data_IF_486657284459
#
_entry.id   IF_486657284459
#
_cell.length_a   1.000
_cell.length_b   1.000
_cell.length_c   1.000
_cell.angle_alpha   90.00
_cell.angle_beta   90.00
_cell.angle_gamma   90.00
#
_symmetry.space_group_name_H-M   'P 1'
#
loop_
_entity.id
_entity.type
_entity.pdbx_description
1 polymer ?
#
# COMPACT_ATOMS: atom_id res chain seq x y z
N UNK A 1 11.71 -21.07 8.50
CA UNK A 1 11.96 -20.44 9.61
C UNK A 1 12.36 -19.08 9.57
N UNK A 2 11.70 -17.99 10.37
CA UNK A 2 12.63 -16.84 10.49
C UNK A 2 14.10 -17.07 11.08
N UNK A 3 14.88 -16.20 10.41
CA UNK A 3 16.29 -15.99 10.88
C UNK A 3 16.20 -14.63 11.80
N UNK A 4 17.67 -14.24 12.28
CA UNK A 4 17.91 -13.36 13.58
C UNK A 4 17.51 -12.08 12.86
N UNK A 5 17.28 -11.64 11.79
CA UNK A 5 17.23 -10.39 11.19
C UNK A 5 15.81 -10.09 10.68
N UNK A 6 14.54 -11.30 10.31
CA UNK A 6 13.43 -11.67 10.38
C UNK A 6 13.06 -11.48 12.21
N UNK A 7 13.27 -11.73 12.68
CA UNK A 7 12.98 -11.48 14.50
C UNK A 7 13.37 -9.72 14.19
N UNK A 8 14.32 -9.04 14.53
CA UNK A 8 14.74 -8.05 14.67
C UNK A 8 13.57 -7.35 13.61
N UNK A 9 13.26 -7.44 12.60
CA UNK A 9 12.18 -6.73 11.87
C UNK A 9 10.73 -6.88 12.84
N UNK A 10 10.30 -8.07 13.13
CA UNK A 10 9.18 -8.27 13.71
C UNK A 10 9.17 -7.49 15.15
N UNK A 11 10.60 -7.24 16.11
CA UNK A 11 10.93 -6.30 17.00
C UNK A 11 10.53 -4.82 17.02
N UNK A 12 11.03 -4.37 15.95
CA UNK A 12 11.09 -2.65 15.55
C UNK A 12 9.87 -2.86 15.01
N UNK A 13 9.25 -2.98 13.94
CA UNK A 13 7.85 -2.99 13.22
C UNK A 13 6.70 -3.15 14.64
N UNK A 14 6.89 -4.30 15.26
CA UNK A 14 5.51 -4.52 16.72
C UNK A 14 5.80 -3.47 17.70
N UNK A 15 5.05 -2.55 18.15
CA UNK A 15 5.67 -1.63 19.07
C UNK A 15 5.77 -2.22 20.34
N UNK A 16 4.45 -3.15 20.24
CA UNK A 16 3.80 -4.51 21.91
C UNK A 16 5.42 -4.81 22.12
N UNK A 17 6.47 -5.62 21.57
CA UNK A 17 7.08 -6.53 21.19
C UNK A 17 8.21 -6.68 22.80
N UNK A 18 8.09 -5.77 23.44
CA UNK A 18 8.42 -5.19 24.19
C UNK A 18 7.68 -5.82 25.45
N UNK A 19 6.29 -5.55 25.50
CA UNK A 19 5.35 -5.59 26.37
C UNK A 19 4.69 -7.00 26.52
N UNK A 20 5.32 -7.71 25.67
CA UNK A 20 4.65 -9.32 25.47
C UNK A 20 5.84 -10.40 26.90
N UNK A 21 5.25 -11.19 27.02
CA UNK A 21 5.75 -12.39 27.41
C UNK A 21 6.39 -13.40 26.44
N UNK A 22 7.56 -14.35 27.28
CA UNK A 22 8.41 -15.32 25.68
C UNK A 22 7.16 -16.17 25.53
N UNK A 23 6.01 -16.61 26.21
CA UNK A 23 5.25 -17.25 25.61
C UNK A 23 4.59 -16.86 24.10
N UNK A 24 4.43 -15.28 24.32
CA UNK A 24 3.47 -14.98 23.37
C UNK A 24 4.28 -14.66 22.58
N UNK A 25 6.23 -13.66 22.41
CA UNK A 25 6.66 -13.92 21.73
C UNK A 25 6.65 -15.18 20.73
N UNK A 26 7.38 -16.27 21.61
CA UNK A 26 7.27 -17.92 20.93
C UNK A 26 6.39 -17.84 19.68
N UNK A 27 5.00 -17.80 20.42
CA UNK A 27 3.71 -17.69 19.16
C UNK A 27 3.91 -17.13 18.00
N UNK A 28 4.08 -15.58 18.16
CA UNK A 28 4.20 -14.52 16.71
C UNK A 28 5.78 -15.52 16.02
N UNK A 29 6.72 -15.53 16.81
CA UNK A 29 7.82 -15.99 16.17
C UNK A 29 7.78 -17.06 14.97
N UNK A 30 6.90 -18.60 16.00
CA UNK A 30 6.94 -19.95 15.10
C UNK A 30 5.30 -20.02 13.75
N UNK A 31 4.29 -19.01 14.15
CA UNK A 31 3.82 -18.88 13.20
C UNK A 31 3.47 -17.65 12.59
N UNK A 32 4.69 -17.16 12.38
CA UNK A 32 5.04 -16.29 11.47
C UNK A 32 6.19 -16.85 9.83
N UNK A 33 5.38 -16.43 9.05
CA UNK A 33 6.30 -16.88 7.82
C UNK A 33 7.02 -15.93 6.49
N UNK A 34 8.06 -16.12 5.89
CA UNK A 34 8.16 -15.19 5.25
C UNK A 34 7.69 -16.00 3.75
N UNK A 35 7.18 -14.84 2.90
CA UNK A 35 6.48 -14.81 1.65
C UNK A 35 7.13 -14.16 0.65
N UNK A 36 7.35 -14.57 -0.73
CA UNK A 36 8.28 -13.73 -1.72
C UNK A 36 6.92 -13.32 -2.59
N UNK A 37 6.67 -11.96 -3.11
CA UNK A 37 5.92 -11.79 -4.18
C UNK A 37 6.55 -11.53 -5.15
N UNK A 38 6.25 -11.47 -6.68
CA UNK A 38 7.01 -11.17 -7.66
C UNK A 38 5.85 -9.81 -8.10
N UNK A 39 6.43 -9.13 -8.93
CA UNK A 39 5.67 -8.06 -9.23
C UNK A 39 4.34 -7.90 -10.02
N UNK A 40 3.15 -7.84 -9.20
CA UNK A 40 1.67 -7.22 -9.27
C UNK A 40 1.58 -8.55 -8.97
N UNK A 41 1.76 -9.38 -7.94
CA UNK A 41 1.02 -10.64 -7.59
C UNK A 41 0.49 -10.14 -6.71
N UNK A 42 -0.84 -10.38 -6.39
CA UNK A 42 -1.93 -10.88 -5.72
C UNK A 42 -1.54 -11.44 -4.31
N UNK A 43 -1.51 -10.48 -3.39
CA UNK A 43 -1.41 -11.03 -1.91
C UNK A 43 -2.53 -11.47 -1.15
N UNK A 44 -3.48 -10.76 -1.19
CA UNK A 44 -4.54 -10.88 -0.64
C UNK A 44 -6.10 -10.15 -1.84
N UNK A 45 -6.97 -10.81 -2.10
CA UNK A 45 -8.24 -10.37 -2.45
C UNK A 45 -9.50 -10.74 -3.10
N UNK A 46 -9.90 -11.35 -1.31
CA UNK A 46 -10.87 -11.86 -0.99
C UNK A 46 -11.74 -11.38 0.63
N UNK A 47 -12.91 -11.41 0.92
CA UNK A 47 -13.09 -10.50 2.16
C UNK A 47 -13.15 -12.80 3.18
N UNK A 48 -12.70 -13.53 2.59
CA UNK A 48 -12.54 -15.19 3.23
C UNK A 48 -10.97 -15.57 3.08
N UNK A 49 -10.22 -14.49 2.58
CA UNK A 49 -8.75 -14.51 2.37
C UNK A 49 -7.80 -14.04 3.63
N UNK A 50 -8.45 -14.66 5.30
CA UNK A 50 -7.55 -13.90 5.63
C UNK A 50 -5.83 -14.01 5.66
N UNK A 51 -4.88 -12.96 5.03
CA UNK A 51 -3.86 -12.89 5.13
C UNK A 51 -3.04 -13.00 6.21
N UNK A 52 -3.43 -12.62 7.69
CA UNK A 52 -2.89 -12.16 8.85
C UNK A 52 -2.27 -10.66 8.97
N UNK A 53 -1.49 -10.67 9.75
CA UNK A 53 -0.66 -9.24 9.89
C UNK A 53 0.06 -9.23 9.20
N UNK A 54 0.60 -8.39 7.90
CA UNK A 54 1.81 -8.64 6.80
C UNK A 54 2.65 -7.32 7.57
N UNK A 55 4.01 -7.62 7.60
CA UNK A 55 4.83 -6.41 7.59
C UNK A 55 6.00 -7.07 6.58
N UNK A 56 6.15 -5.92 5.55
CA UNK A 56 7.32 -5.73 4.50
C UNK A 56 8.36 -5.53 4.64
N UNK A 57 9.07 -6.56 4.54
CA UNK A 57 10.34 -6.36 4.41
C UNK A 57 11.11 -6.09 3.43
N UNK A 58 10.96 -6.19 2.11
CA UNK A 58 11.65 -5.44 1.24
C UNK A 58 10.42 -5.37 0.05
N UNK A 59 10.62 -4.80 -0.38
CA UNK A 59 9.56 -3.74 -1.87
C UNK A 59 8.21 -2.86 -0.75
N UNK A 60 7.31 -2.81 -2.37
CA UNK A 60 6.41 -2.36 -1.90
C UNK A 60 4.62 -2.95 -1.96
N UNK A 61 4.03 -3.00 -1.40
CA UNK A 61 2.39 -3.54 -1.66
C UNK A 61 1.68 -2.26 -1.63
N UNK A 62 0.50 -2.59 -2.28
CA UNK A 62 -0.74 -1.44 -2.66
C UNK A 62 -1.85 -2.17 -2.50
N UNK A 63 -2.19 -1.64 -1.66
CA UNK A 63 -3.60 -1.99 -1.18
C UNK A 63 -4.72 -0.80 -1.92
N UNK A 64 -6.00 -1.20 -2.82
CA UNK A 64 -6.98 -1.29 -3.23
C UNK A 64 -8.05 -1.13 -3.51
N UNK A 65 -9.39 -0.31 -4.02
CA UNK A 65 -10.76 -0.80 -4.04
C UNK A 65 -10.81 -1.07 -5.60
N UNK A 66 -11.38 -2.55 -5.96
CA UNK A 66 -11.73 -2.91 -7.27
C UNK A 66 -13.36 -2.92 -6.97
N UNK A 67 -14.00 -2.36 -8.28
CA UNK A 67 -15.11 -2.26 -8.64
C UNK A 67 -15.74 -3.35 -9.80
N UNK A 68 -16.74 -4.04 -9.97
CA UNK A 68 -17.25 -4.87 -10.49
C UNK A 68 -17.09 -4.74 -11.53
N UNK A 69 -16.77 -3.50 -12.35
CA UNK A 69 -16.67 -2.97 -13.79
C UNK A 69 -15.00 -3.12 -14.32
N UNK A 70 -14.06 -3.90 -12.69
CA UNK A 70 -13.03 -3.78 -13.19
C UNK A 70 -11.83 -2.51 -12.88
N UNK A 71 -12.83 -1.64 -12.31
CA UNK A 71 -11.84 -0.32 -12.25
C UNK A 71 -11.11 -0.35 -10.79
N UNK A 72 -9.89 0.14 -10.76
CA UNK A 72 -9.11 -0.25 -9.51
C UNK A 72 -8.80 1.14 -8.67
N UNK A 73 -8.95 1.18 -7.50
CA UNK A 73 -8.88 2.84 -7.52
C UNK A 73 -7.54 2.25 -5.74
N UNK A 74 -6.39 3.09 -6.01
CA UNK A 74 -5.42 3.07 -5.12
C UNK A 74 -5.83 3.86 -3.36
N UNK A 75 -6.02 2.89 -2.33
CA UNK A 75 -6.40 3.77 -1.42
C UNK A 75 -4.94 4.20 -0.39
N UNK A 76 -3.61 3.66 -0.78
CA UNK A 76 -2.64 3.35 0.17
C UNK A 76 -1.39 2.40 -0.44
N UNK A 77 -0.36 2.61 -0.14
CA UNK A 77 1.12 1.97 -0.15
C UNK A 77 1.66 1.69 1.30
N UNK A 78 1.94 0.83 1.18
CA UNK A 78 2.97 -0.10 2.47
C UNK A 78 4.02 -0.57 2.01
N UNK A 79 5.19 0.08 2.58
CA UNK A 79 6.70 0.42 1.95
C UNK A 79 7.13 -0.32 3.33
N UNK A 80 8.66 -0.60 2.85
CA UNK A 80 9.41 -0.95 3.46
C UNK A 80 9.75 -0.77 5.14
N UNK A 81 9.03 -1.79 5.84
CA UNK A 81 9.44 -1.27 7.73
C UNK A 81 8.06 -1.11 8.14
N UNK A 82 6.70 -0.89 7.02
CA UNK A 82 5.59 -0.74 7.53
C UNK A 82 4.56 -2.01 7.99
N UNK A 83 3.64 -1.56 8.39
CA UNK A 83 2.72 -2.95 8.99
C UNK A 83 1.22 -2.77 7.76
N UNK A 84 0.71 -3.92 6.91
CA UNK A 84 -0.55 -3.80 6.68
C UNK A 84 -1.44 -4.69 7.91
N UNK A 85 -2.23 -4.09 8.53
CA UNK A 85 -3.40 -4.77 9.82
C UNK A 85 -4.62 -4.93 8.62
N UNK A 86 -4.77 -4.47 7.25
CA UNK A 86 -6.25 -4.56 6.83
C UNK A 86 -6.60 -5.87 6.19
N UNK A 87 -4.74 -6.58 5.34
CA UNK A 87 -4.81 -7.49 5.16
C UNK A 87 -5.58 -9.21 6.33
N UNK A 88 -5.85 -8.51 7.25
CA UNK A 88 -6.17 -9.55 8.89
C UNK A 88 -7.57 -8.90 8.81
N UNK A 89 -8.37 -8.40 7.76
CA UNK A 89 -9.91 -7.08 8.02
C UNK A 89 -10.55 -8.77 8.44
N UNK A 90 -10.84 -9.54 8.41
CA UNK A 90 -11.27 -10.93 8.80
C UNK A 90 -11.54 -10.93 10.33
N UNK A 91 -10.48 -11.02 11.48
CA UNK A 91 -10.69 -10.36 12.62
C UNK A 91 -10.97 -9.66 13.26
N UNK A 92 -10.96 -8.48 12.56
CA UNK A 92 -11.19 -6.88 12.71
C UNK A 92 -13.03 -7.20 13.02
N UNK A 93 -14.24 -7.52 13.55
CA UNK A 93 -15.16 -7.09 13.89
C UNK A 93 -15.61 -6.15 13.09
N UNK A 94 -16.58 -5.75 12.55
CA UNK A 94 -17.96 -5.28 11.55
C UNK A 94 -16.83 -4.43 10.73
N UNK A 95 -15.55 -4.94 10.29
CA UNK A 95 -15.54 -4.50 8.87
C UNK A 95 -16.65 -5.52 7.53
N UNK A 96 -17.00 -4.73 6.64
CA UNK A 96 -17.94 -5.21 5.90
C UNK A 96 -17.29 -4.74 4.52
N UNK A 97 -15.85 -4.08 4.14
CA UNK A 97 -15.32 -3.55 2.87
C UNK A 97 -14.12 -4.60 2.53
N UNK A 98 -14.22 -5.09 1.25
CA UNK A 98 -13.04 -6.18 0.76
C UNK A 98 -12.18 -4.95 0.43
N UNK A 99 -10.43 -5.26 0.63
CA UNK A 99 -9.64 -4.39 -0.34
C UNK A 99 -8.27 -5.86 -0.67
N UNK A 100 -8.39 -4.77 -1.90
CA UNK A 100 -6.72 -5.69 -2.93
C UNK A 100 -5.82 -5.69 -2.63
N UNK A 101 -4.93 -6.07 -2.19
CA UNK A 101 -3.44 -6.08 -1.97
C UNK A 101 -2.41 -6.85 -3.08
N UNK A 102 -1.48 -6.17 -3.85
CA UNK A 102 -1.49 -6.53 -4.82
C UNK A 102 0.57 -6.21 -4.34
N UNK A 103 1.18 -7.17 -4.92
CA UNK A 103 2.91 -6.35 -4.52
C UNK A 103 3.19 -5.27 -5.82
N UNK A 104 3.83 -4.69 -5.93
CA UNK A 104 3.88 -3.52 -6.61
C UNK A 104 5.41 -3.65 -7.74
N UNK A 105 6.36 -4.16 -6.28
CA UNK A 105 7.58 -4.34 -6.60
C UNK A 105 7.84 -5.82 -6.40
N UNK A 106 9.05 -6.66 -7.05
CA UNK A 106 9.17 -8.21 -6.17
C UNK A 106 9.52 -7.45 -4.62
N UNK A 107 8.51 -7.94 -3.47
CA UNK A 107 8.61 -7.69 -2.44
C UNK A 107 8.90 -9.79 -1.28
N UNK A 108 9.63 -9.24 -0.05
CA UNK A 108 9.73 -9.77 0.65
C UNK A 108 8.35 -9.16 1.94
N UNK A 109 7.69 -10.53 2.21
CA UNK A 109 6.99 -9.88 3.27
C UNK A 109 6.84 -11.21 4.23
N UNK A 110 6.57 -10.30 5.80
CA UNK A 110 6.64 -11.56 7.12
C UNK A 110 4.87 -11.52 7.08
N UNK A 111 4.55 -12.91 7.20
CA UNK A 111 2.95 -12.93 7.14
C UNK A 111 2.53 -13.35 8.55
N UNK A 112 2.46 -12.85 9.35
CA UNK A 112 1.62 -13.49 10.91
C UNK A 112 0.49 -14.18 11.42
N UNK A 113 0.26 -15.13 11.42
CA UNK A 113 -1.22 -15.76 11.77
C UNK A 113 -2.14 -14.95 12.35
N UNK A 114 -3.08 -15.11 11.82
CA UNK A 114 -4.44 -14.49 12.20
C UNK A 114 -4.77 -14.54 13.29
N UNK A 115 -5.27 -16.04 13.76
CA UNK A 115 -5.42 -16.82 15.13
C UNK A 115 -4.35 -16.41 16.01
N UNK A 116 -3.17 -15.89 15.72
CA UNK A 116 -1.92 -15.92 16.92
C UNK A 116 -3.05 -14.37 17.11
N UNK A 117 -2.87 -13.57 16.23
CA UNK A 117 -3.44 -11.97 16.42
C UNK A 117 -4.36 -11.98 17.18
N UNK A 118 -5.69 -12.91 16.91
CA UNK A 118 -6.51 -12.93 17.67
C UNK A 118 -6.37 -13.05 18.94
N UNK A 119 -5.53 -14.32 19.39
CA UNK A 119 -5.26 -14.82 20.54
C UNK A 119 -4.75 -13.73 21.39
N UNK A 120 -3.64 -12.72 20.98
CA UNK A 120 -2.93 -11.86 21.81
C UNK A 120 -3.71 -10.76 22.13
N UNK A 121 -4.82 -10.44 20.81
CA UNK A 121 -5.51 -9.16 20.78
C UNK A 121 -6.33 -8.65 21.94
N UNK A 122 -6.25 -9.72 23.08
CA UNK A 122 -6.56 -9.97 24.56
C UNK A 122 -5.49 -9.02 25.78
N UNK A 123 -4.43 -8.94 24.70
CA UNK A 123 -3.47 -8.15 25.63
C UNK A 123 -3.74 -6.65 25.09
N UNK A 124 -3.93 -5.45 26.18
CA UNK A 124 -4.47 -4.27 25.77
C UNK A 124 -3.28 -3.42 24.93
N UNK A 125 -1.94 -4.14 24.87
CA UNK A 125 -0.54 -3.58 23.71
C UNK A 125 -0.84 -3.81 22.31
N UNK A 126 -0.95 -5.16 22.55
CA UNK A 126 -1.50 -5.55 21.33
C UNK A 126 -2.86 -5.38 20.79
N UNK A 127 -4.07 -4.52 21.06
CA UNK A 127 -5.51 -4.40 20.87
C UNK A 127 -4.90 -3.01 20.43
N UNK A 128 -4.35 -1.72 21.54
CA UNK A 128 -4.00 -0.52 20.98
C UNK A 128 -2.69 -0.38 20.23
N UNK A 129 -2.09 -1.43 20.01
CA UNK A 129 -1.21 -1.29 18.36
C UNK A 129 -2.31 -1.39 17.02
N UNK A 130 -2.90 -2.50 17.11
CA UNK A 130 -3.69 -2.60 16.21
C UNK A 130 -5.16 -1.31 16.41
N UNK A 131 -5.23 -0.36 16.86
CA UNK A 131 -6.35 0.30 16.43
C UNK A 131 -5.44 1.30 16.06
N UNK A 132 -4.40 1.74 16.61
CA UNK A 132 -3.75 2.81 16.06
C UNK A 132 -2.86 2.41 14.66
N UNK A 133 -2.84 1.37 14.17
CA UNK A 133 -2.53 0.93 12.81
C UNK A 133 -3.80 1.63 11.93
N UNK A 134 -4.98 0.91 12.63
CA UNK A 134 -6.74 0.78 11.47
C UNK A 134 -6.50 2.44 11.79
N UNK A 135 -6.45 3.24 12.77
CA UNK A 135 -7.02 4.53 12.66
C UNK A 135 -5.88 5.23 11.51
N UNK A 136 -4.94 5.03 11.51
CA UNK A 136 -3.58 5.12 10.29
C UNK A 136 -4.09 5.16 9.15
N UNK A 137 -4.78 3.77 9.07
CA UNK A 137 -4.93 3.47 8.07
C UNK A 137 -6.42 4.20 7.45
N UNK A 138 -7.49 4.28 8.05
CA UNK A 138 -8.04 5.41 8.21
C UNK A 138 -8.10 6.54 7.53
N UNK A 139 -7.01 7.15 8.33
CA UNK A 139 -6.69 8.60 8.08
C UNK A 139 -6.03 8.47 6.61
N UNK A 140 -5.40 7.66 5.68
CA UNK A 140 -4.91 7.17 4.84
C UNK A 140 -6.10 6.78 3.58
N UNK A 141 -7.35 6.85 3.83
CA UNK A 141 -8.58 6.28 3.26
C UNK A 141 -8.85 7.77 3.00
N UNK A 142 -9.31 8.22 4.37
CA UNK A 142 -9.77 9.37 4.16
C UNK A 142 -9.18 10.44 2.83
N UNK A 143 -7.81 10.42 3.50
CA UNK A 143 -6.94 11.03 2.22
C UNK A 143 -7.41 10.84 1.08
N UNK A 144 -7.25 9.87 0.54
CA UNK A 144 -7.39 9.17 -0.83
C UNK A 144 -8.77 9.56 -1.06
N UNK A 145 -10.14 9.63 -0.39
CA UNK A 145 -11.45 9.84 -0.72
C UNK A 145 -11.53 11.54 -1.13
N UNK A 146 -10.57 12.02 -0.25
CA UNK A 146 -10.71 14.05 -0.33
C UNK A 146 -10.03 13.87 -1.79
N UNK A 147 -9.03 13.48 -1.79
CA UNK A 147 -8.63 13.57 -3.10
C UNK A 147 -9.44 13.20 -4.50
N UNK A 148 -10.04 12.36 -4.28
CA UNK A 148 -10.98 11.35 -5.10
C UNK A 148 -12.41 12.93 -5.66
N UNK A 149 -12.63 13.54 -4.51
CA UNK A 149 -13.86 13.93 -4.59
C UNK A 149 -13.81 15.43 -4.78
N UNK A 150 -12.65 16.16 -4.28
CA UNK A 150 -12.92 17.64 -4.49
C UNK A 150 -11.32 17.98 -5.36
N UNK A 151 -10.12 17.05 -5.90
CA UNK A 151 -9.09 17.61 -6.85
C UNK A 151 -9.71 17.05 -8.40
N UNK A 152 -9.21 18.03 -9.32
CA UNK A 152 -9.47 18.16 -10.98
C UNK A 152 -8.56 16.94 -11.05
N UNK A 153 -8.82 15.97 -11.84
CA UNK A 153 -8.25 15.04 -12.35
C UNK A 153 -6.69 15.02 -12.96
N UNK A 154 -6.59 16.65 -13.51
CA UNK A 154 -4.91 17.03 -13.51
C UNK A 154 -4.44 16.96 -12.24
N UNK A 155 -4.79 17.99 -11.39
CA UNK A 155 -4.35 18.25 -9.93
C UNK A 155 -3.90 16.83 -9.62
N UNK A 156 -4.65 15.31 -9.44
CA UNK A 156 -4.54 14.41 -8.78
C UNK A 156 -3.25 13.33 -9.91
N UNK A 157 -3.29 13.82 -11.18
CA UNK A 157 -1.99 13.21 -11.94
C UNK A 157 -0.97 13.93 -11.22
N UNK A 158 -1.05 15.25 -11.93
CA UNK A 158 -0.07 15.90 -11.05
C UNK A 158 0.72 15.63 -9.72
N UNK A 159 0.33 15.25 -8.78
CA UNK A 159 0.36 14.58 -7.48
C UNK A 159 0.98 13.43 -7.74
N UNK A 160 0.34 12.39 -8.39
CA UNK A 160 0.77 10.97 -8.55
C UNK A 160 1.98 11.31 -8.65
N UNK A 161 2.50 11.95 -10.09
CA UNK A 161 3.33 11.72 -10.84
C UNK A 161 4.32 12.28 -9.90
N UNK A 162 4.47 13.72 -9.41
CA UNK A 162 5.78 13.88 -8.71
C UNK A 162 6.16 12.75 -7.25
N UNK A 163 4.97 12.61 -6.56
CA UNK A 163 5.06 11.06 -5.35
C UNK A 163 5.69 10.21 -5.81
N UNK A 164 5.66 9.67 -6.95
CA UNK A 164 6.52 8.45 -7.96
C UNK A 164 7.69 9.16 -8.09
N UNK A 165 8.13 10.17 -8.40
CA UNK A 165 9.15 10.89 -8.82
C UNK A 165 10.12 10.50 -7.49
N UNK A 166 9.79 11.43 -6.45
CA UNK A 166 9.89 11.62 -5.00
C UNK A 166 10.44 10.05 -4.34
N UNK A 167 9.50 9.22 -4.51
CA UNK A 167 9.94 7.93 -3.70
C UNK A 167 10.63 6.85 -4.85
N UNK A 168 10.59 7.53 -6.10
CA UNK A 168 11.86 6.28 -6.72
C UNK A 168 13.07 7.60 -7.25
N UNK A 169 13.28 8.40 -6.02
CA UNK A 169 14.19 9.32 -6.53
C UNK A 169 14.95 9.99 -7.76
N UNK A 170 13.78 9.96 -8.61
CA UNK A 170 14.09 9.75 -9.92
C UNK A 170 13.11 10.50 -11.11
N UNK A 171 13.48 11.31 -12.03
CA UNK A 171 12.18 12.39 -12.85
C UNK A 171 11.70 11.56 -14.31
N UNK A 172 12.50 10.30 -14.26
CA UNK A 172 11.98 9.11 -15.11
C UNK A 172 11.31 8.13 -14.57
N UNK A 173 9.97 7.74 -14.86
CA UNK A 173 8.87 7.13 -14.30
C UNK A 173 8.61 6.01 -15.22
N UNK A 174 8.83 4.89 -14.61
CA UNK A 174 8.45 3.35 -16.07
C UNK A 174 7.26 2.80 -15.33
N UNK A 175 5.73 3.49 -15.83
CA UNK A 175 4.29 3.29 -15.64
C UNK A 175 3.84 3.45 -17.22
N UNK A 176 3.11 2.47 -17.29
CA UNK A 176 1.79 2.09 -18.47
C UNK A 176 0.70 3.37 -17.90
N UNK A 177 0.43 3.82 -19.30
CA UNK A 177 -1.09 4.60 -19.20
C UNK A 177 -2.15 4.06 -17.86
N UNK A 178 -2.26 2.96 -18.48
CA UNK A 178 -2.89 1.90 -17.76
C UNK A 178 -2.95 1.63 -16.18
N UNK A 179 -1.73 1.50 -16.38
CA UNK A 179 -1.13 1.66 -14.35
C UNK A 179 -1.24 2.81 -13.94
N UNK A 180 -1.15 3.85 -14.22
CA UNK A 180 -1.88 5.06 -14.06
C UNK A 180 -3.08 5.48 -13.60
N UNK A 181 -3.79 4.79 -14.87
CA UNK A 181 -5.32 4.63 -14.36
C UNK A 181 -5.92 3.75 -13.66
N UNK A 182 -5.11 2.76 -13.47
CA UNK A 182 -5.61 1.70 -11.97
C UNK A 182 -5.29 2.61 -10.75
N UNK A 183 -4.32 3.37 -10.73
CA UNK A 183 -3.89 3.81 -9.70
C UNK A 183 -4.82 5.03 -9.04
N UNK A 184 -5.54 5.91 -10.10
CA UNK A 184 -6.05 6.86 -10.15
C UNK A 184 -7.63 7.11 -10.02
N UNK A 185 -8.02 5.24 -10.45
CA UNK A 185 -9.64 5.25 -10.46
C UNK A 185 -10.32 5.76 -11.43
N UNK A 186 -9.56 5.95 -12.97
CA UNK A 186 -9.70 6.54 -14.07
C UNK A 186 -9.77 5.62 -15.10
N UNK A 187 -9.89 5.79 -16.57
CA UNK A 187 -10.12 5.26 -17.75
C UNK A 187 -8.42 5.53 -18.04
N UNK A 188 -8.27 4.76 -18.71
CA UNK A 188 -6.96 4.95 -19.43
C UNK A 188 -6.79 6.08 -20.07
N UNK A 189 -7.97 6.47 -21.18
CA UNK A 189 -8.16 7.13 -22.41
C UNK A 189 -7.65 8.00 -21.87
N UNK A 190 -8.64 8.62 -20.53
CA UNK A 190 -8.42 9.95 -19.42
C UNK A 190 -7.27 10.34 -19.36
N UNK A 191 -6.08 9.66 -18.76
CA UNK A 191 -4.85 9.57 -18.51
C UNK A 191 -4.06 10.13 -19.52
N UNK A 192 -4.40 9.08 -21.03
CA UNK A 192 -3.53 9.53 -21.91
C UNK A 192 -3.78 11.02 -22.60
N UNK A 193 -4.95 11.54 -22.43
CA UNK A 193 -5.17 12.68 -22.89
C UNK A 193 -5.00 13.94 -22.24
N UNK A 194 -4.42 13.57 -21.11
CA UNK A 194 -4.43 14.62 -19.68
C UNK A 194 -2.47 14.69 -19.86
N UNK A 195 -2.19 13.49 -19.83
CA UNK A 195 -0.37 13.43 -20.37
C UNK A 195 -0.31 13.83 -21.85
N UNK A 196 -0.70 13.86 -22.36
CA UNK A 196 -0.81 14.48 -23.83
C UNK A 196 -0.36 16.09 -23.37
N UNK A 197 -1.37 16.65 -22.49
CA UNK A 197 -1.53 18.17 -22.66
C UNK A 197 -0.27 18.49 -21.55
N UNK A 198 -0.19 17.84 -20.69
CA UNK A 198 1.12 18.26 -19.83
C UNK A 198 2.21 18.05 -20.55
N UNK A 199 2.23 17.33 -21.72
CA UNK A 199 3.49 17.20 -22.51
C UNK A 199 3.82 18.51 -23.54
N UNK A 200 2.36 18.86 -24.11
CA UNK A 200 2.45 20.37 -24.90
C UNK A 200 2.49 21.59 -23.66
N UNK A 201 2.30 21.34 -22.55
CA UNK A 201 2.74 22.52 -21.60
C UNK A 201 4.12 22.59 -21.32
N UNK A 202 5.00 21.67 -21.69
CA UNK A 202 6.16 20.61 -21.00
C UNK A 202 6.17 20.74 -20.07
N UNK A 203 5.65 20.22 -19.25
CA UNK A 203 5.77 19.42 -17.79
C UNK A 203 5.97 18.14 -17.88
N UNK A 204 5.83 17.56 -19.06
CA UNK A 204 6.35 16.37 -19.37
C UNK A 204 6.89 15.58 -20.13
N UNK A 205 7.76 14.96 -20.32
CA UNK A 205 8.25 14.44 -21.83
C UNK A 205 7.45 12.76 -21.71
N UNK A 206 6.80 12.57 -22.98
CA UNK A 206 6.13 11.44 -23.40
C UNK A 206 7.40 10.07 -23.83
N UNK A 207 7.59 8.74 -23.76
CA UNK A 207 8.18 8.02 -24.22
C UNK A 207 7.69 6.60 -24.04
N UNK A 208 8.16 5.47 -25.12
CA UNK A 208 7.82 4.25 -24.95
C UNK A 208 7.78 3.69 -24.05
N UNK A 209 6.98 3.68 -23.21
CA UNK A 209 6.69 2.78 -21.56
C UNK A 209 7.18 4.10 -20.41
N UNK A 210 7.47 4.86 -20.64
CA UNK A 210 8.28 6.01 -19.86
C UNK A 210 7.55 7.29 -19.82
N UNK A 211 7.45 8.09 -18.80
CA UNK A 211 6.90 9.39 -18.48
C UNK A 211 8.19 10.16 -17.74
N UNK A 212 8.99 11.11 -18.49
CA UNK A 212 9.98 12.05 -17.90
C UNK A 212 9.52 13.53 -17.37
N UNK A 213 9.48 13.84 -16.30
CA UNK A 213 9.46 14.69 -15.36
C UNK A 213 10.39 16.01 -16.18
N UNK A 214 10.03 16.82 -16.84
CA UNK A 214 10.76 17.81 -17.20
C UNK A 214 11.00 19.39 -16.49
N UNK A 215 9.60 19.72 -15.15
CA UNK A 215 8.77 20.77 -15.00
C UNK A 215 8.63 20.41 -13.55
N UNK A 216 9.05 20.12 -12.17
CA UNK A 216 8.18 20.03 -11.02
C UNK A 216 7.77 20.91 -10.25
N UNK A 217 8.08 22.25 -10.66
CA UNK A 217 7.67 23.40 -10.37
C UNK A 217 6.30 23.64 -10.88
N UNK A 218 6.48 23.32 -12.34
CA UNK A 218 4.91 23.47 -12.30
C UNK A 218 4.03 22.66 -12.40
N UNK A 219 3.69 20.93 -12.10
CA UNK A 219 3.13 20.30 -11.67
C UNK A 219 2.63 20.73 -10.44
N UNK A 220 3.35 21.14 -9.29
CA UNK A 220 3.57 21.56 -7.83
C UNK A 220 2.53 22.68 -7.73
N UNK A 221 2.65 23.97 -8.90
CA UNK A 221 1.71 24.63 -8.88
C UNK A 221 -0.05 24.23 -9.33
N UNK A 222 -0.05 23.28 -9.71
CA UNK A 222 -1.56 22.64 -10.07
C UNK A 222 -2.15 22.08 -8.91
N UNK A 223 -1.40 21.41 -7.95
CA UNK A 223 -1.85 20.86 -6.38
C UNK A 223 -2.06 22.23 -5.49
#
# INVERSE_FOLDING_TARGET
MLNRNDIDILKNNLNFWSNLDEKDKNLIINNSIIRKFEKNETIHSNLNSCSGVLIVKSGIIRTYLLSEEGKEVTLYRVNKGETCVLSASCAIKNINFDVHIDSETISEIISIDINVINKLSKNLYVENFLLKQTVNRFSDVMFAIEQILFLKFDQRLASFLLDESYRNEKNVLTLTHEQIAKHLGTAREVVSRMLKHFSKEGYVMLSRGKITILNNSALEKLI
#
